data_IF_514119481433
#
_entry.id   IF_514119481433
#
_cell.length_a   1.000
_cell.length_b   1.000
_cell.length_c   1.000
_cell.angle_alpha   90.00
_cell.angle_beta   90.00
_cell.angle_gamma   90.00
#
_symmetry.space_group_name_H-M   'P 1'
#
loop_
_entity.id
_entity.type
_entity.pdbx_description
1 polymer ?
#
# COMPACT_ATOMS: atom_id res chain seq x y z
N UNK A 1 -10.10 -15.24 8.05
CA UNK A 1 -10.67 -13.10 7.80
C UNK A 1 -12.20 -12.75 8.36
N UNK A 2 -13.24 -14.03 7.50
CA UNK A 2 -14.32 -13.33 8.14
C UNK A 2 -15.19 -13.94 9.54
N UNK A 3 -14.08 -14.94 10.11
CA UNK A 3 -14.65 -15.43 11.57
C UNK A 3 -14.26 -14.12 12.36
N UNK A 4 -13.02 -13.84 12.42
CA UNK A 4 -12.19 -12.64 13.12
C UNK A 4 -13.37 -11.33 12.73
N UNK A 5 -13.73 -10.69 11.64
CA UNK A 5 -14.58 -9.77 10.90
C UNK A 5 -16.31 -10.08 12.45
N UNK A 6 -16.82 -11.05 11.76
CA UNK A 6 -18.37 -11.29 12.04
C UNK A 6 -17.75 -11.79 14.15
N UNK A 7 -17.28 -12.75 14.46
CA UNK A 7 -17.12 -12.70 16.07
C UNK A 7 -16.50 -11.53 16.72
N UNK A 8 -15.33 -10.95 16.29
CA UNK A 8 -14.24 -10.21 16.97
C UNK A 8 -15.52 -8.99 16.79
N UNK A 9 -15.80 -8.34 15.81
CA UNK A 9 -17.12 -7.25 15.62
C UNK A 9 -18.17 -7.48 16.75
N UNK A 10 -18.85 -8.97 16.71
CA UNK A 10 -19.75 -9.11 17.48
C UNK A 10 -19.35 -9.19 18.90
N UNK A 11 -18.69 -9.51 19.42
CA UNK A 11 -17.98 -9.21 21.07
C UNK A 11 -17.50 -7.94 20.85
N UNK A 12 -16.86 -7.11 19.94
CA UNK A 12 -16.65 -5.78 20.71
C UNK A 12 -17.63 -4.85 20.60
N UNK A 13 -19.08 -4.71 19.73
CA UNK A 13 -19.93 -4.19 20.21
C UNK A 13 -21.01 -4.83 21.04
N UNK A 14 -21.01 -5.99 21.59
CA UNK A 14 -21.88 -6.65 22.66
C UNK A 14 -20.90 -6.14 24.22
N UNK A 15 -19.92 -6.03 23.84
CA UNK A 15 -19.07 -5.52 24.97
C UNK A 15 -19.02 -4.10 25.54
N UNK A 16 -19.58 -2.99 24.20
CA UNK A 16 -19.28 -1.80 24.98
C UNK A 16 -20.91 -0.66 24.21
N UNK A 17 -21.56 -1.74 23.67
CA UNK A 17 -23.12 -1.41 23.08
C UNK A 17 -22.44 -0.67 21.51
N UNK A 18 -23.36 -0.35 20.12
CA UNK A 18 -22.78 0.18 19.22
C UNK A 18 -23.33 1.93 19.53
N UNK A 19 -23.86 2.37 20.14
CA UNK A 19 -23.92 4.21 20.58
C UNK A 19 -22.89 4.78 21.42
N UNK A 20 -22.11 3.27 21.95
CA UNK A 20 -20.49 3.96 22.70
C UNK A 20 -19.64 4.52 21.65
N UNK A 21 -19.76 3.57 20.19
CA UNK A 21 -18.86 3.62 19.14
C UNK A 21 -19.13 4.82 18.39
N UNK A 22 -20.26 5.33 18.36
CA UNK A 22 -21.18 6.91 18.09
C UNK A 22 -20.62 7.87 18.79
N UNK A 23 -20.57 7.60 19.99
CA UNK A 23 -20.33 8.73 21.31
C UNK A 23 -18.68 9.10 21.19
N UNK A 24 -17.67 8.11 20.43
CA UNK A 24 -16.25 8.24 20.75
C UNK A 24 -16.09 9.52 20.06
N UNK A 25 -15.23 10.11 21.41
CA UNK A 25 -14.51 11.55 20.49
C UNK A 25 -13.22 11.39 20.65
N UNK A 26 -12.18 11.42 20.31
CA UNK A 26 -10.98 11.16 19.73
C UNK A 26 -10.56 12.59 20.33
N UNK A 27 -9.30 12.20 21.50
CA UNK A 27 -8.16 13.23 22.34
C UNK A 27 -7.93 14.43 21.15
N UNK A 28 -7.51 14.00 19.86
CA UNK A 28 -6.52 14.98 18.77
C UNK A 28 -7.50 14.45 17.60
N UNK A 29 -8.45 15.65 16.92
CA UNK A 29 -8.84 15.53 15.32
C UNK A 29 -7.35 15.66 14.56
N UNK A 30 -7.29 14.56 13.87
CA UNK A 30 -6.03 14.57 12.65
C UNK A 30 -6.79 15.26 11.76
N UNK A 31 -7.73 15.39 11.68
CA UNK A 31 -8.64 15.50 10.23
C UNK A 31 -8.65 14.48 9.38
N UNK A 32 -9.88 14.39 8.12
CA UNK A 32 -9.78 13.43 7.57
C UNK A 32 -9.27 13.30 5.98
N UNK A 33 -8.49 14.35 5.91
CA UNK A 33 -7.41 14.30 4.24
C UNK A 33 -6.33 13.69 5.20
N UNK A 34 -5.96 13.75 6.20
CA UNK A 34 -4.49 13.04 6.99
C UNK A 34 -5.23 11.35 7.18
N UNK A 35 -6.27 10.99 7.57
CA UNK A 35 -6.39 10.03 7.26
C UNK A 35 -6.57 8.92 6.20
N UNK A 36 -6.94 9.88 5.32
CA UNK A 36 -6.92 9.41 4.15
C UNK A 36 -5.63 9.11 3.05
N UNK A 37 -4.64 10.18 3.89
CA UNK A 37 -2.81 10.17 2.94
C UNK A 37 -2.76 8.72 3.82
N UNK A 38 -3.02 8.71 5.46
CA UNK A 38 -2.42 7.19 5.71
C UNK A 38 -2.91 5.86 5.23
N UNK A 39 -4.11 6.48 4.57
CA UNK A 39 -5.16 5.05 4.10
C UNK A 39 -3.91 4.90 2.98
N UNK A 40 -3.73 5.70 1.82
CA UNK A 40 -2.93 5.88 1.10
C UNK A 40 -1.42 5.02 1.44
N UNK A 41 -0.86 5.45 2.58
CA UNK A 41 0.38 5.15 2.87
C UNK A 41 0.32 3.70 2.91
N UNK A 42 -0.88 2.87 3.40
CA UNK A 42 -1.06 1.60 3.98
C UNK A 42 -0.83 0.60 2.78
N UNK A 43 -1.44 1.43 1.38
CA UNK A 43 -1.81 0.43 0.48
C UNK A 43 -0.51 0.52 -0.89
N UNK A 44 0.20 1.72 -0.69
CA UNK A 44 0.82 2.54 -1.84
C UNK A 44 1.87 1.65 -2.33
N UNK A 45 2.42 0.91 -1.27
CA UNK A 45 3.55 -0.35 -1.92
C UNK A 45 2.67 -1.35 -2.24
N UNK A 46 2.23 -1.73 -2.11
CA UNK A 46 0.99 -2.82 -2.50
C UNK A 46 0.98 -2.63 -3.80
N UNK A 47 -0.08 -1.60 -4.01
CA UNK A 47 0.01 -1.13 -5.41
C UNK A 47 1.02 -0.92 -6.55
N UNK A 48 2.11 -0.38 -6.00
CA UNK A 48 2.96 0.03 -6.80
C UNK A 48 4.23 -1.47 -7.07
N UNK A 49 3.77 -2.71 -6.79
CA UNK A 49 4.10 -4.30 -7.19
C UNK A 49 3.17 -4.83 -7.46
N UNK A 50 1.86 -4.38 -7.99
CA UNK A 50 1.02 -5.44 -8.11
C UNK A 50 0.68 -5.88 -9.41
N UNK A 51 1.95 -5.41 -10.56
CA UNK A 51 2.37 -5.93 -11.64
C UNK A 51 2.89 -7.64 -11.77
N UNK A 52 3.95 -7.57 -10.77
CA UNK A 52 4.17 -8.82 -9.84
C UNK A 52 3.81 -10.16 -9.73
N UNK A 53 2.25 -10.25 -9.86
CA UNK A 53 1.43 -10.81 -9.37
C UNK A 53 -0.02 -10.90 -10.67
N UNK A 54 0.33 -9.40 -10.49
CA UNK A 54 -1.70 -9.39 -11.78
C UNK A 54 -0.56 -10.22 -13.17
N UNK A 55 0.67 -10.24 -13.50
CA UNK A 55 1.48 -10.74 -14.56
C UNK A 55 0.65 -12.34 -14.80
N UNK A 56 0.21 -12.94 -14.00
CA UNK A 56 -0.55 -14.14 -14.26
C UNK A 56 -1.87 -14.45 -14.82
N UNK A 57 -2.83 -12.94 -15.00
CA UNK A 57 -4.15 -13.27 -15.11
C UNK A 57 -3.92 -12.76 -16.53
N UNK A 58 -5.06 -13.34 -17.10
CA UNK A 58 -5.54 -13.30 -18.42
C UNK A 58 -5.34 -12.25 -18.83
N UNK A 59 -4.60 -11.79 -20.57
CA UNK A 59 -4.76 -10.28 -20.74
C UNK A 59 -6.14 -9.33 -21.17
N UNK A 60 -7.06 -9.24 -20.19
CA UNK A 60 -8.52 -8.64 -20.48
C UNK A 60 -8.53 -7.34 -19.54
N UNK A 61 -8.97 -6.27 -20.00
CA UNK A 61 -9.43 -5.30 -19.00
C UNK A 61 -10.07 -5.28 -18.06
N UNK A 62 -10.81 -6.52 -18.20
CA UNK A 62 -12.08 -6.38 -17.39
C UNK A 62 -11.43 -7.06 -16.07
N UNK A 63 -10.62 -8.43 -16.35
CA UNK A 63 -10.37 -9.66 -15.19
C UNK A 63 -9.01 -8.87 -14.87
N UNK A 64 -8.49 -7.88 -14.85
CA UNK A 64 -7.65 -7.02 -14.28
C UNK A 64 -8.67 -5.83 -13.24
N UNK A 65 -8.85 -4.86 -14.21
CA UNK A 65 -9.99 -4.27 -12.95
C UNK A 65 -10.83 -4.42 -11.95
N UNK A 66 -12.05 -5.80 -12.38
CA UNK A 66 -12.65 -6.40 -11.69
C UNK A 66 -11.59 -6.76 -9.83
N UNK A 67 -10.35 -7.25 -10.68
CA UNK A 67 -9.72 -8.30 -9.30
C UNK A 67 -8.78 -6.87 -8.34
N UNK A 68 -9.19 -5.92 -8.60
CA UNK A 68 -8.99 -4.66 -7.82
C UNK A 68 -10.22 -4.22 -6.86
N UNK A 69 -11.31 -4.07 -7.85
CA UNK A 69 -12.39 -3.40 -7.58
C UNK A 69 -13.48 -4.30 -6.79
N UNK A 70 -13.57 -5.50 -6.72
CA UNK A 70 -14.20 -6.78 -6.55
C UNK A 70 -12.97 -7.65 -5.32
N UNK A 71 -11.62 -8.08 -5.73
CA UNK A 71 -10.93 -8.53 -4.63
C UNK A 71 -10.04 -7.23 -3.83
N UNK A 72 -9.84 -6.70 -3.71
CA UNK A 72 -9.19 -5.87 -3.07
C UNK A 72 -10.14 -4.93 -2.43
N UNK A 73 -10.63 -4.16 -2.75
CA UNK A 73 -11.11 -3.00 -2.37
C UNK A 73 -12.41 -3.44 -1.20
N UNK A 74 -12.95 -3.95 -1.28
CA UNK A 74 -14.04 -4.80 -0.73
C UNK A 74 -13.10 -5.54 0.92
N UNK A 75 -12.61 -6.06 0.83
CA UNK A 75 -11.61 -7.09 1.78
C UNK A 75 -11.43 -5.88 2.48
N UNK A 76 -10.27 -5.28 1.73
CA UNK A 76 -9.53 -4.09 2.40
C UNK A 76 -10.66 -3.55 3.57
N UNK A 77 -11.80 -2.40 2.52
CA UNK A 77 -12.68 -1.31 3.71
C UNK A 77 -13.42 -2.26 4.71
N UNK A 78 -14.02 -3.67 4.34
CA UNK A 78 -14.49 -4.31 5.68
C UNK A 78 -13.12 -4.61 6.72
N UNK A 79 -12.40 -4.57 6.73
CA UNK A 79 -10.81 -5.12 7.75
C UNK A 79 -10.38 -3.89 8.12
N UNK A 80 -10.50 -3.08 7.72
CA UNK A 80 -10.07 -1.45 8.54
C UNK A 80 -11.31 -1.30 8.75
N UNK A 81 -12.68 -1.53 8.50
CA UNK A 81 -13.94 -0.86 9.81
C UNK A 81 -13.66 -2.09 10.89
N UNK A 82 -13.84 -3.35 10.54
CA UNK A 82 -13.93 -4.38 11.67
C UNK A 82 -12.55 -3.95 12.85
N UNK A 83 -11.43 -3.60 12.31
CA UNK A 83 -10.11 -3.37 12.83
C UNK A 83 -10.45 -1.99 13.60
N UNK A 84 -10.98 -0.64 13.09
CA UNK A 84 -11.38 0.10 14.21
C UNK A 84 -12.48 0.11 14.86
N UNK A 85 -13.57 -0.21 14.68
CA UNK A 85 -14.13 -1.04 15.78
C UNK A 85 -13.72 -1.70 16.93
N UNK A 86 -13.34 -2.97 16.79
CA UNK A 86 -12.69 -3.24 17.76
C UNK A 86 -11.47 -2.56 18.33
N UNK A 87 -10.62 -1.98 18.06
CA UNK A 87 -9.63 -1.14 18.54
C UNK A 87 -10.83 -0.01 19.58
N UNK A 88 -11.30 0.69 19.08
CA UNK A 88 -12.33 1.25 19.73
C UNK A 88 -12.55 0.89 21.15
N UNK A 89 -13.75 -0.47 20.80
CA UNK A 89 -13.89 -0.97 21.86
C UNK A 89 -13.09 -1.39 22.96
N UNK A 90 -11.93 -2.02 22.36
CA UNK A 90 -11.11 -2.78 23.09
C UNK A 90 -10.16 -1.81 24.19
N UNK A 91 -10.07 0.30 23.56
CA UNK A 91 -9.56 0.76 23.97
C UNK A 91 -10.73 1.26 25.26
N UNK A 92 -11.45 1.03 25.53
CA UNK A 92 -13.04 1.29 26.27
C UNK A 92 -13.06 0.28 27.57
N UNK A 93 -12.79 -0.87 27.22
CA UNK A 93 -12.45 -1.62 28.00
C UNK A 93 -10.76 -1.74 28.88
N UNK A 94 -10.24 -0.76 28.70
CA UNK A 94 -8.90 -0.51 29.79
C UNK A 94 -7.74 -1.47 28.50
N UNK A 95 -7.64 -1.34 27.36
CA UNK A 95 -6.56 -2.31 26.35
C UNK A 95 -5.61 -0.77 26.35
N UNK A 96 -4.22 -0.74 26.80
CA UNK A 96 -3.40 -0.06 26.77
C UNK A 96 -3.19 0.42 25.16
N UNK A 97 -2.76 -0.57 24.11
CA UNK A 97 -2.29 -0.96 22.74
C UNK A 97 -3.24 -1.18 22.35
N UNK A 98 -4.20 -0.29 21.61
CA UNK A 98 -5.26 -0.62 21.04
C UNK A 98 -4.90 -0.80 19.42
N UNK A 99 -3.90 -0.49 18.88
CA UNK A 99 -3.15 -1.32 17.61
C UNK A 99 -2.56 -2.48 18.03
N UNK A 100 -2.04 -3.20 19.09
CA UNK A 100 -2.00 -4.40 19.25
C UNK A 100 -3.30 -5.68 18.79
N UNK A 101 -3.51 -5.79 17.89
CA UNK A 101 -4.57 -6.78 17.87
C UNK A 101 -4.62 -8.55 18.65
N UNK A 102 -3.30 -8.84 19.17
CA UNK A 102 -3.23 -10.11 20.19
C UNK A 102 -4.26 -9.16 21.24
N UNK A 103 -3.35 -7.92 21.76
CA UNK A 103 -4.22 -7.21 23.46
C UNK A 103 -5.39 -7.52 23.20
N UNK A 104 -6.34 -6.65 21.85
CA UNK A 104 -7.78 -6.76 21.83
C UNK A 104 -8.15 -8.12 21.86
N UNK A 105 -7.49 -8.98 20.98
CA UNK A 105 -8.36 -10.17 21.02
C UNK A 105 -8.44 -11.10 22.56
N UNK A 106 -7.50 -10.80 23.11
CA UNK A 106 -7.11 -10.96 24.30
C UNK A 106 -8.43 -10.80 25.40
N UNK A 107 -9.03 -9.44 25.27
CA UNK A 107 -9.49 -8.61 25.47
C UNK A 107 -10.87 -9.15 25.59
N UNK A 108 -11.01 -8.83 24.53
CA UNK A 108 -12.21 -9.66 23.55
C UNK A 108 -13.30 -11.17 24.03
N UNK A 109 -11.86 -11.86 24.97
CA UNK A 109 -12.09 -13.52 25.05
C UNK A 109 -12.23 -14.24 24.18
N UNK A 110 -10.54 -13.86 23.19
CA UNK A 110 -10.78 -15.11 22.11
C UNK A 110 -9.15 -15.03 21.95
N UNK A 111 -8.68 -15.79 23.10
CA UNK A 111 -6.79 -15.46 23.35
C UNK A 111 -6.79 -16.68 22.50
N UNK A 112 -6.99 -18.10 22.29
CA UNK A 112 -6.20 -18.95 21.28
C UNK A 112 -6.79 -18.50 20.29
N UNK A 113 -7.77 -17.57 20.01
CA UNK A 113 -7.69 -17.18 18.45
C UNK A 113 -6.38 -16.33 17.83
N UNK A 114 -5.98 -15.33 18.76
CA UNK A 114 -5.00 -14.37 18.49
C UNK A 114 -3.92 -14.68 18.08
N UNK A 115 -2.95 -16.03 18.60
CA UNK A 115 -1.80 -15.94 17.87
C UNK A 115 -1.54 -16.88 16.27
N UNK A 116 -2.92 -17.88 16.30
CA UNK A 116 -2.74 -18.50 15.11
C UNK A 116 -3.71 -17.50 14.13
N UNK A 117 -4.49 -17.04 14.06
CA UNK A 117 -5.28 -16.31 12.75
C UNK A 117 -4.16 -15.27 12.17
N UNK A 118 -3.94 -14.57 13.51
CA UNK A 118 -2.88 -13.30 13.30
C UNK A 118 -1.88 -13.46 12.07
N UNK A 119 -0.82 -15.16 12.88
CA UNK A 119 -0.42 -15.62 11.62
C UNK A 119 -0.24 -16.22 10.79
N UNK A 120 -1.79 -16.34 10.27
CA UNK A 120 -2.46 -17.56 8.96
C UNK A 120 -2.34 -16.37 8.02
N UNK A 121 -3.43 -14.71 8.71
CA UNK A 121 -3.14 -13.41 8.08
C UNK A 121 -2.05 -12.64 7.41
N UNK A 122 -1.14 -12.96 8.25
CA UNK A 122 0.44 -12.36 8.20
C UNK A 122 1.03 -13.45 6.91
N UNK A 123 0.70 -14.43 6.97
CA UNK A 123 1.39 -15.58 6.46
C UNK A 123 1.42 -15.43 4.68
N UNK A 124 0.41 -15.12 4.06
CA UNK A 124 0.13 -14.68 2.75
C UNK A 124 0.83 -13.16 2.28
N UNK A 125 0.65 -11.77 3.49
CA UNK A 125 1.06 -11.06 2.70
C UNK A 125 2.58 -11.21 3.06
N UNK A 126 3.37 -11.41 3.89
CA UNK A 126 4.44 -11.75 3.88
C UNK A 126 5.09 -12.53 3.20
N UNK A 127 4.73 -13.77 2.23
CA UNK A 127 5.18 -14.48 1.12
C UNK A 127 5.20 -12.96 -0.14
N UNK A 128 4.07 -12.63 -0.22
CA UNK A 128 3.98 -12.19 -1.26
C UNK A 128 4.94 -10.61 -0.99
N UNK A 129 5.21 -10.31 -0.28
CA UNK A 129 6.27 -9.07 0.43
C UNK A 129 7.80 -9.38 -0.30
N UNK A 130 8.23 -10.75 0.45
CA UNK A 130 9.22 -11.31 -0.29
C UNK A 130 9.32 -11.82 -1.08
N UNK A 131 8.16 -12.30 -2.14
CA UNK A 131 8.40 -12.03 -3.40
C UNK A 131 8.72 -11.17 -4.68
N UNK A 132 8.20 -10.31 -3.99
CA UNK A 132 8.42 -8.67 -4.68
C UNK A 132 9.42 -8.53 -4.63
N UNK A 133 10.16 -8.14 -3.17
CA UNK A 133 11.32 -7.36 -2.66
C UNK A 133 12.27 -7.98 -3.34
N UNK A 134 12.54 -9.85 -3.87
CA UNK A 134 13.63 -10.68 -4.17
C UNK A 134 13.38 -10.84 -5.87
N UNK A 135 12.13 -9.83 -6.38
CA UNK A 135 11.98 -9.56 -7.90
C UNK A 135 13.26 -8.70 -8.32
N UNK A 136 12.49 -7.70 -7.30
CA UNK A 136 13.27 -6.38 -7.32
C UNK A 136 14.28 -5.94 -7.05
N UNK A 137 15.45 -6.79 -6.35
CA UNK A 137 16.49 -7.16 -5.89
C UNK A 137 17.13 -7.64 -7.13
N UNK A 138 16.59 -8.78 -7.39
CA UNK A 138 17.15 -9.41 -8.71
C UNK A 138 17.16 -8.52 -9.66
N UNK A 139 16.63 -7.84 -10.35
CA UNK A 139 16.70 -7.04 -11.27
C UNK A 139 17.55 -5.56 -11.25
N UNK A 140 17.75 -5.64 -9.97
CA UNK A 140 19.15 -4.63 -9.61
C UNK A 140 20.35 -5.04 -9.31
N UNK A 141 20.94 -6.18 -8.62
CA UNK A 141 21.66 -6.74 -8.66
C UNK A 141 22.38 -7.94 -9.21
N UNK A 142 21.19 -8.94 -9.66
CA UNK A 142 21.45 -9.57 -11.02
C UNK A 142 21.54 -11.15 -9.37
N UNK A 143 22.15 -11.98 -9.80
CA UNK A 143 22.27 -13.40 -9.35
C UNK A 143 21.13 -14.12 -8.84
N UNK A 144 21.17 -14.67 -7.77
CA UNK A 144 20.12 -15.36 -7.54
C UNK A 144 18.63 -15.27 -5.94
N UNK A 145 17.77 -15.30 -6.97
CA UNK A 145 16.55 -14.77 -6.24
C UNK A 145 16.29 -15.66 -5.03
N UNK A 146 16.68 -16.81 -4.75
CA UNK A 146 16.49 -17.22 -3.68
C UNK A 146 17.52 -16.61 -2.32
N UNK A 147 18.98 -16.45 -2.27
CA UNK A 147 19.55 -15.65 -1.43
C UNK A 147 19.22 -13.88 -1.36
N UNK A 148 18.19 -13.58 -2.73
CA UNK A 148 18.03 -11.87 -2.33
C UNK A 148 17.06 -11.69 -1.35
N UNK A 149 15.96 -12.58 -1.77
CA UNK A 149 14.91 -12.71 -0.93
C UNK A 149 14.90 -12.76 0.40
N UNK A 150 16.01 -14.13 0.63
CA UNK A 150 16.16 -14.61 2.05
C UNK A 150 16.93 -13.55 2.77
N UNK A 151 17.82 -12.46 1.99
CA UNK A 151 18.52 -11.22 2.81
C UNK A 151 17.23 -10.24 3.47
N UNK A 152 16.78 -9.93 2.04
CA UNK A 152 15.32 -8.85 2.45
C UNK A 152 14.55 -9.20 3.65
N UNK A 153 14.19 -10.65 3.50
CA UNK A 153 13.37 -10.93 4.28
C UNK A 153 14.24 -11.17 6.06
N UNK A 154 15.58 -11.50 6.05
CA UNK A 154 16.33 -11.18 7.28
C UNK A 154 16.21 -9.36 8.07
N UNK A 155 16.47 -8.59 6.53
CA UNK A 155 16.86 -7.38 7.29
C UNK A 155 15.21 -6.86 7.48
N UNK A 156 13.97 -6.94 6.99
CA UNK A 156 12.97 -6.90 7.17
C UNK A 156 12.92 -7.43 8.96
N UNK A 157 12.92 -8.73 9.47
CA UNK A 157 12.87 -9.05 10.54
C UNK A 157 13.74 -8.26 11.74
N UNK A 158 15.39 -7.92 11.49
CA UNK A 158 15.66 -7.31 12.00
C UNK A 158 14.91 -5.68 12.40
N UNK A 159 14.17 -5.01 11.03
CA UNK A 159 13.61 -3.91 11.73
C UNK A 159 12.45 -4.31 12.44
N UNK A 160 11.68 -5.91 12.58
CA UNK A 160 10.62 -5.65 13.76
C UNK A 160 11.01 -5.83 14.48
N UNK A 161 11.76 -6.71 14.92
CA UNK A 161 12.91 -6.90 16.44
C UNK A 161 13.02 -5.63 16.58
N UNK A 162 13.66 -4.28 15.66
CA UNK A 162 14.28 -3.02 16.18
C UNK A 162 12.91 -2.08 16.77
N UNK A 163 11.45 -2.60 16.67
CA UNK A 163 10.48 -1.89 16.88
C UNK A 163 9.94 -0.93 16.34
N UNK A 164 10.15 -0.62 14.80
CA UNK A 164 9.23 -0.13 14.03
C UNK A 164 7.98 0.19 14.36
N UNK A 165 7.38 -0.73 14.90
CA UNK A 165 6.17 -0.35 15.19
C UNK A 165 5.97 0.45 15.85
N UNK A 166 6.81 0.79 16.71
CA UNK A 166 6.54 2.51 17.81
C UNK A 166 6.57 3.87 16.81
N UNK A 167 7.29 3.54 15.71
CA UNK A 167 7.14 4.56 14.58
C UNK A 167 6.36 4.52 13.51
N UNK A 168 5.18 3.50 13.83
CA UNK A 168 4.12 3.11 12.52
C UNK A 168 3.36 4.19 11.45
N UNK A 169 3.27 5.12 12.16
CA UNK A 169 2.71 6.09 11.14
C UNK A 169 3.67 7.09 10.69
N UNK A 170 5.28 7.44 11.38
CA UNK A 170 6.06 7.90 10.59
C UNK A 170 6.39 7.03 9.15
N UNK A 171 6.22 5.89 9.62
CA UNK A 171 6.80 5.08 8.40
C UNK A 171 5.69 4.70 7.30
N UNK A 172 4.39 5.01 7.49
CA UNK A 172 3.58 4.89 6.79
C UNK A 172 3.50 6.42 6.08
N UNK A 173 3.75 7.37 6.37
CA UNK A 173 3.96 8.72 6.16
C UNK A 173 4.74 8.69 5.40
N UNK A 174 5.93 7.93 5.36
CA UNK A 174 7.15 8.10 4.44
C UNK A 174 6.93 7.34 3.16
N UNK A 175 6.04 6.22 3.10
CA UNK A 175 5.51 4.93 2.05
C UNK A 175 4.62 6.29 1.35
N UNK A 176 4.15 7.13 1.78
CA UNK A 176 2.88 7.12 1.62
C UNK A 176 3.49 8.42 0.67
N UNK A 177 4.83 9.61 1.18
CA UNK A 177 5.40 10.40 0.25
C UNK A 177 6.24 9.77 -0.71
N UNK A 178 6.90 8.92 -0.36
CA UNK A 178 7.80 8.50 -1.73
C UNK A 178 7.55 6.94 -2.69
N UNK A 179 6.60 6.47 -2.08
CA UNK A 179 6.20 5.41 -3.28
C UNK A 179 4.71 6.05 -4.50
N UNK A 180 4.51 6.87 -3.65
CA UNK A 180 3.47 7.27 -5.08
C UNK A 180 3.60 8.14 -5.97
N UNK A 181 4.94 8.64 -5.98
CA UNK A 181 5.29 9.17 -7.11
C UNK A 181 6.41 8.36 -8.41
N UNK A 182 6.15 7.24 -7.58
CA UNK A 182 7.10 6.36 -8.38
C UNK A 182 5.72 5.77 -9.29
N UNK A 183 4.37 5.59 -8.58
CA UNK A 183 3.08 5.17 -9.36
C UNK A 183 2.72 6.26 -10.48
N UNK A 184 2.82 7.28 -9.76
CA UNK A 184 2.35 8.27 -11.02
C UNK A 184 3.64 8.29 -12.35
N UNK A 185 4.97 8.29 -12.11
CA UNK A 185 5.36 8.16 -12.95
C UNK A 185 5.34 6.98 -14.06
N UNK A 186 5.00 6.15 -13.45
CA UNK A 186 4.51 4.83 -14.23
C UNK A 186 3.68 4.55 -15.44
N UNK A 187 2.52 5.44 -14.42
CA UNK A 187 1.13 5.65 -14.99
C UNK A 187 1.69 6.60 -16.19
N UNK A 188 2.37 7.66 -16.42
CA UNK A 188 2.65 8.24 -16.86
C UNK A 188 3.47 8.01 -18.61
N UNK A 189 4.17 7.02 -18.18
CA UNK A 189 5.69 6.64 -18.59
C UNK A 189 4.71 5.62 -19.75
N UNK A 190 3.19 5.10 -19.21
CA UNK A 190 2.84 3.98 -20.06
C UNK A 190 1.75 4.37 -20.17
N UNK A 191 0.84 5.12 -20.31
CA UNK A 191 -0.23 5.83 -20.83
C UNK A 191 -0.14 7.06 -21.66
N UNK A 192 1.18 7.98 -21.22
CA UNK A 192 1.24 9.45 -22.27
C UNK A 192 2.19 9.67 -22.77
N UNK A 193 3.59 9.13 -22.69
CA UNK A 193 5.00 8.39 -23.23
C UNK A 193 5.22 7.82 -24.13
N UNK A 194 4.73 6.00 -23.72
CA UNK A 194 5.41 5.31 -24.49
C UNK A 194 3.73 4.99 -24.95
N UNK A 195 2.20 5.81 -24.78
CA UNK A 195 1.28 5.61 -25.56
C UNK A 195 0.93 3.67 -25.53
N UNK A 196 0.67 3.07 -24.21
CA UNK A 196 1.15 1.63 -24.46
C UNK A 196 1.92 0.52 -24.64
N UNK A 197 3.01 1.54 -25.66
CA UNK A 197 3.98 0.58 -26.04
C UNK A 197 4.91 0.40 -24.93
N UNK A 198 5.64 -1.03 -24.41
CA UNK A 198 6.79 -1.26 -23.65
C UNK A 198 7.73 -0.85 -24.07
N UNK A 199 8.48 0.21 -23.98
CA UNK A 199 9.98 0.63 -24.38
C UNK A 199 10.95 0.66 -23.09
N UNK A 200 11.54 -0.72 -23.20
CA UNK A 200 12.40 -0.98 -21.98
C UNK A 200 13.43 0.02 -22.37
N UNK A 201 14.06 0.84 -21.55
CA UNK A 201 15.40 2.03 -20.90
C UNK A 201 16.09 1.21 -20.61
N UNK A 202 17.31 1.47 -21.32
CA UNK A 202 18.59 0.72 -19.82
C UNK A 202 19.02 1.40 -19.28
N UNK A 203 19.82 1.02 -18.69
CA UNK A 203 20.07 1.44 -16.88
C UNK A 203 19.42 2.30 -16.54
N UNK A 204 20.02 3.09 -15.68
CA UNK A 204 19.19 3.90 -14.66
C UNK A 204 18.76 5.30 -15.86
N UNK A 205 17.52 5.16 -15.71
CA UNK A 205 16.99 6.90 -16.25
C UNK A 205 16.32 7.84 -15.61
N UNK A 206 17.35 8.50 -15.62
CA UNK A 206 17.42 9.87 -14.95
C UNK A 206 16.45 10.78 -14.69
N UNK A 207 15.58 11.09 -16.21
CA UNK A 207 14.26 12.14 -15.88
C UNK A 207 13.18 11.51 -14.94
N UNK A 208 13.39 10.02 -14.96
CA UNK A 208 12.39 9.31 -13.85
C UNK A 208 12.58 9.03 -12.50
N UNK A 209 13.99 9.21 -12.29
CA UNK A 209 14.57 9.30 -10.90
C UNK A 209 14.27 10.73 -10.38
N UNK A 210 14.77 12.04 -10.93
CA UNK A 210 14.72 13.15 -10.52
C UNK A 210 12.78 13.20 -10.71
N UNK A 211 12.09 13.11 -11.58
CA UNK A 211 10.62 13.00 -11.38
C UNK A 211 10.07 12.59 -9.97
N UNK A 212 10.62 11.73 -9.88
CA UNK A 212 10.03 10.83 -8.85
C UNK A 212 10.72 11.57 -7.31
N UNK A 213 12.07 11.92 -7.17
CA UNK A 213 12.45 12.84 -5.84
C UNK A 213 11.94 13.65 -5.76
N UNK A 214 11.42 14.75 -6.56
CA UNK A 214 10.56 15.87 -6.75
C UNK A 214 9.48 15.58 -6.27
N UNK A 215 8.63 14.89 -6.91
CA UNK A 215 7.52 13.94 -6.20
C UNK A 215 7.43 13.82 -5.08
N UNK A 216 7.97 13.35 -4.35
CA UNK A 216 8.84 12.84 -3.89
C UNK A 216 8.89 13.97 -2.01
N UNK A 217 9.69 15.15 -2.07
CA UNK A 217 9.84 16.07 -1.86
C UNK A 217 8.69 17.00 -1.59
N UNK A 218 8.19 17.01 -2.63
CA UNK A 218 6.43 17.75 -2.68
C UNK A 218 5.66 17.41 -1.43
N UNK A 219 5.53 16.06 -1.65
CA UNK A 219 4.49 15.32 -0.75
C UNK A 219 5.15 15.33 0.52
N UNK A 220 6.22 15.24 0.45
CA UNK A 220 6.80 15.45 2.27
C UNK A 220 6.69 17.14 2.58
N UNK A 221 6.84 18.17 1.98
CA UNK A 221 6.94 19.72 2.59
C UNK A 221 5.69 20.09 2.17
N UNK A 222 4.66 19.81 0.94
CA UNK A 222 3.49 20.61 0.46
C UNK A 222 2.42 19.41 1.18
N UNK A 223 1.58 20.13 2.44
CA UNK A 223 0.13 20.07 3.10
C UNK A 223 -0.72 20.53 2.78
N UNK A 224 -0.71 20.46 1.60
CA UNK A 224 -2.15 20.89 0.48
C UNK A 224 -2.83 19.79 0.33
N UNK A 225 -4.14 19.63 0.44
CA UNK A 225 -4.99 18.54 0.24
C UNK A 225 -4.50 16.96 0.54
N UNK A 226 -4.16 15.97 -0.05
CA UNK A 226 -3.66 14.78 0.36
C UNK A 226 -2.16 14.98 -0.04
N UNK A 227 -0.83 14.97 0.95
CA UNK A 227 0.55 14.62 0.20
C UNK A 227 0.34 13.85 -0.56
N UNK A 228 -0.04 12.27 -0.40
CA UNK A 228 0.19 11.44 -1.13
C UNK A 228 0.08 11.36 -2.57
N UNK A 229 -1.16 11.99 -2.88
CA UNK A 229 -1.31 12.63 -4.17
C UNK A 229 -0.58 13.79 -5.25
N UNK A 230 -0.41 14.52 -4.62
CA UNK A 230 0.51 15.70 -4.86
C UNK A 230 1.89 15.43 -5.43
N UNK A 231 2.49 14.27 -4.67
CA UNK A 231 3.44 13.82 -5.01
C UNK A 231 3.15 12.61 -6.31
N UNK A 232 2.21 11.89 -6.55
CA UNK A 232 1.66 11.37 -7.81
C UNK A 232 1.81 12.18 -8.44
N UNK A 233 0.73 13.03 -9.06
CA UNK A 233 0.36 14.20 -10.08
C UNK A 233 1.61 15.11 -10.58
N UNK A 234 2.47 15.17 -9.34
CA UNK A 234 3.62 16.11 -9.89
C UNK A 234 5.23 15.16 -10.01
N UNK A 235 4.66 14.01 -9.43
CA UNK A 235 5.84 12.88 -10.24
C UNK A 235 5.34 12.69 -12.09
N UNK A 236 4.49 12.59 -12.01
CA UNK A 236 3.88 12.21 -13.16
C UNK A 236 4.12 13.20 -13.96
N UNK A 237 3.40 14.55 -13.75
CA UNK A 237 3.44 15.73 -14.60
C UNK A 237 4.56 16.43 -15.11
N UNK A 238 6.07 16.36 -14.07
CA UNK A 238 7.15 17.13 -14.01
C UNK A 238 7.72 15.64 -15.06
N UNK A 239 7.67 14.31 -15.10
CA UNK A 239 7.97 13.16 -15.99
C UNK A 239 7.30 13.61 -17.60
N UNK A 240 6.37 14.19 -17.73
CA UNK A 240 5.11 13.98 -18.84
C UNK A 240 5.59 15.16 -19.54
N UNK A 241 6.00 16.52 -18.80
CA UNK A 241 6.78 17.67 -19.30
C UNK A 241 7.92 17.80 -20.04
N UNK A 242 9.03 17.41 -19.11
CA UNK A 242 10.06 16.63 -19.76
C UNK A 242 10.32 15.77 -21.18
N UNK A 243 9.14 14.98 -21.13
CA UNK A 243 9.09 14.03 -22.54
C UNK A 243 8.06 14.50 -23.63
N UNK A 244 7.19 15.68 -23.64
CA UNK A 244 7.12 16.28 -24.41
C UNK A 244 7.65 17.80 -24.82
N UNK A 245 8.40 18.00 -23.70
CA UNK A 245 9.21 19.24 -24.50
C UNK A 245 10.46 19.15 -25.72
N UNK A 246 11.02 17.75 -25.33
CA UNK A 246 12.00 16.72 -25.92
C UNK A 246 11.74 16.25 -27.39
N UNK A 247 10.10 16.00 -27.33
CA UNK A 247 9.66 15.45 -28.46
C UNK A 247 9.58 13.83 -28.49
N UNK A 248 10.19 13.08 -27.05
CA UNK A 248 10.20 11.92 -26.92
C UNK A 248 8.82 11.24 -26.60
N UNK A 249 7.72 11.83 -27.13
CA UNK A 249 5.93 11.25 -26.66
C UNK A 249 6.16 10.78 -28.17
N UNK A 250 6.23 9.11 -28.35
CA UNK A 250 5.58 8.46 -29.22
C UNK A 250 4.27 9.02 -30.41
N UNK A 251 4.70 8.95 -31.43
CA UNK A 251 3.10 8.99 -32.27
C UNK A 251 2.56 8.24 -32.58
N UNK A 252 1.12 8.52 -32.33
CA UNK A 252 0.31 6.84 -32.93
C UNK A 252 0.41 7.03 -34.27
N UNK A 253 1.55 6.78 -34.73
CA UNK A 253 1.25 5.98 -36.25
C UNK A 253 0.09 4.57 -36.18
N UNK A 254 -1.48 4.50 -37.07
CA UNK A 254 -2.26 3.69 -36.67
C UNK A 254 -1.32 2.43 -37.08
N UNK A 255 -1.78 1.43 -36.21
CA UNK A 255 -0.87 0.18 -36.81
C UNK A 255 -2.31 -0.04 -37.71
N UNK A 256 -1.58 0.08 -38.90
CA UNK A 256 -2.63 -0.78 -40.03
C UNK A 256 -2.80 -2.04 -39.35
N UNK A 257 -4.53 -2.67 -39.39
CA UNK A 257 -4.57 -4.08 -38.82
C UNK A 257 -3.64 -4.96 -40.03
N UNK A 258 -3.16 -5.74 -39.31
CA UNK A 258 -2.58 -7.07 -39.94
C UNK A 258 -2.62 -8.32 -39.48
N UNK A 259 -4.54 -8.54 -40.35
CA UNK A 259 -5.07 -9.97 -40.23
C UNK A 259 -4.28 -10.80 -39.13
#
# INVERSE_FOLDING_TARGET
>A
MIYIIIFGVGKAIMGVGIGSLWAYNPQQNMGLMWGINMQIGMIAVGCSFVADYTRWIKNKWSDITYSGIVGLFPATSVLTIAGMIMALSATKLGVKEPWNIVEVMMKLGMPAMALVFVFLLQWTTCITSAYSSGLALKKVFGGSRFYLTLFSALVGTAFAISGIVSHFLGFVSILASWVTPVAGVIITEYFFVSRKSFIQKEGIYWPGLISVLIGGFVSWKVKFFIPAINGLIIGGLLYYIYHRALGLCISIEPKAEME
#
